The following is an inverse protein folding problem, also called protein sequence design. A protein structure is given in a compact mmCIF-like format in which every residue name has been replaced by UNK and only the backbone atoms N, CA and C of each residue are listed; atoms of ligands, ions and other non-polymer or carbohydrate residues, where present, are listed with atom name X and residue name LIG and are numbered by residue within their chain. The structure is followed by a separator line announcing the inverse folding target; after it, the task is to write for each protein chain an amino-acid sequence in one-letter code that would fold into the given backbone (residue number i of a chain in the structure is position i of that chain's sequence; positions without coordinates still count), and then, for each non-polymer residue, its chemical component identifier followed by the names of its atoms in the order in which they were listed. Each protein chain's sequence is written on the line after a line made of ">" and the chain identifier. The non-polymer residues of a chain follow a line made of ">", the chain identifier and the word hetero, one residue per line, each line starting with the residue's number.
data_IF_961459204511
#
_entry.id   IF_961459204511
#
_cell.length_a   1.000
_cell.length_b   1.000
_cell.length_c   1.000
_cell.angle_alpha   90.00
_cell.angle_beta   90.00
_cell.angle_gamma   90.00
#
_symmetry.space_group_name_H-M   'P 1'
#
loop_
_entity.id
_entity.type
_entity.pdbx_description
1 polymer ?
#
# COMPACT_ATOMS: atom_id res chain seq x y z
N UNK A 1 -1.33 17.27 0.37
CA UNK A 1 -0.31 16.88 -0.10
C UNK A 1 -0.32 15.60 -1.44
N UNK A 2 -0.09 15.24 -2.78
CA UNK A 2 -0.50 14.12 -2.75
C UNK A 2 0.51 12.90 -2.34
N UNK A 3 -0.10 11.82 -1.68
CA UNK A 3 1.13 10.78 -1.40
C UNK A 3 1.92 10.24 -2.30
N UNK A 4 3.48 10.39 -1.86
CA UNK A 4 4.36 9.77 -2.67
C UNK A 4 4.49 8.60 -3.43
N UNK A 5 3.57 7.79 -2.47
CA UNK A 5 2.76 6.62 -2.59
C UNK A 5 1.70 6.55 -4.31
N UNK A 6 1.02 7.59 -4.26
CA UNK A 6 0.43 7.68 -5.20
C UNK A 6 0.57 8.03 -6.30
N UNK A 7 1.68 8.80 -6.28
CA UNK A 7 2.40 9.24 -7.68
C UNK A 7 3.56 8.47 -8.21
N UNK A 8 3.93 7.64 -7.84
CA UNK A 8 4.90 6.70 -7.73
C UNK A 8 3.30 5.31 -8.11
N UNK A 9 2.58 5.21 -7.90
CA UNK A 9 1.28 4.23 -8.76
C UNK A 9 1.01 4.78 -9.93
N UNK A 10 0.89 6.00 -10.00
CA UNK A 10 0.45 6.41 -10.52
C UNK A 10 1.34 6.64 -12.05
N UNK A 11 2.65 6.95 -12.01
CA UNK A 11 3.84 6.66 -12.57
C UNK A 11 3.39 5.47 -13.34
N UNK A 12 4.05 4.47 -12.24
CA UNK A 12 3.90 2.97 -13.08
C UNK A 12 2.46 2.18 -13.78
N UNK A 13 1.51 3.08 -13.52
CA UNK A 13 0.38 2.30 -14.20
C UNK A 13 0.32 3.35 -15.59
N UNK A 14 0.62 4.24 -15.75
CA UNK A 14 1.28 5.21 -16.61
C UNK A 14 2.88 4.27 -17.71
N UNK A 15 3.29 4.07 -17.01
CA UNK A 15 4.64 3.27 -17.75
C UNK A 15 3.67 2.37 -18.08
N UNK A 16 3.32 1.63 -17.24
CA UNK A 16 2.85 0.06 -18.10
C UNK A 16 2.04 -0.06 -19.24
N UNK A 17 1.35 1.32 -19.30
CA UNK A 17 0.37 1.29 -20.73
C UNK A 17 0.65 1.39 -21.89
N UNK A 18 1.81 2.45 -21.73
CA UNK A 18 2.60 3.19 -23.12
C UNK A 18 2.96 2.20 -23.96
N UNK A 19 2.77 2.21 -25.25
CA UNK A 19 3.31 1.10 -26.11
C UNK A 19 4.79 0.74 -26.00
N UNK A 20 5.16 -0.83 -26.53
CA UNK A 20 6.53 -0.82 -26.16
C UNK A 20 7.29 -1.32 -27.41
N UNK A 21 8.65 -0.29 -27.20
CA UNK A 21 9.58 -0.50 -28.41
C UNK A 21 10.13 -1.85 -28.64
N UNK A 22 10.55 -1.95 -29.78
CA UNK A 22 11.59 -3.10 -29.76
C UNK A 22 12.28 -3.88 -28.75
N UNK A 23 13.21 -2.64 -28.47
CA UNK A 23 13.56 -3.30 -26.96
C UNK A 23 12.99 -3.58 -25.49
N UNK A 24 11.54 -3.24 -25.59
CA UNK A 24 10.52 -3.60 -24.68
C UNK A 24 10.19 -2.28 -23.52
N UNK A 25 10.98 -1.56 -23.97
CA UNK A 25 10.73 -0.59 -23.17
C UNK A 25 9.66 0.60 -23.59
N UNK A 26 9.21 1.03 -22.26
CA UNK A 26 8.06 2.13 -22.80
C UNK A 26 8.37 3.45 -24.15
N UNK A 27 7.61 3.28 -24.79
CA UNK A 27 8.29 4.44 -25.70
C UNK A 27 6.63 5.15 -26.18
N UNK A 28 6.79 6.55 -25.99
CA UNK A 28 5.94 7.58 -26.70
C UNK A 28 6.52 8.55 -27.74
N UNK A 29 5.13 8.70 -28.26
CA UNK A 29 5.79 9.55 -29.60
C UNK A 29 6.35 10.82 -28.85
N UNK A 30 6.03 11.27 -28.12
CA UNK A 30 6.20 12.87 -27.69
C UNK A 30 5.56 13.14 -26.21
N UNK A 31 6.45 14.18 -24.98
CA UNK A 31 5.51 14.46 -23.94
C UNK A 31 4.03 14.98 -23.84
N UNK A 32 3.47 14.63 -25.06
CA UNK A 32 1.73 14.98 -25.00
C UNK A 32 1.26 13.55 -24.67
N UNK A 33 1.84 12.56 -25.07
CA UNK A 33 1.52 11.34 -24.90
C UNK A 33 1.35 10.73 -23.50
N UNK A 34 2.58 11.41 -23.34
CA UNK A 34 3.29 10.98 -21.73
C UNK A 34 2.29 11.55 -20.60
N UNK A 35 1.94 12.72 -20.93
CA UNK A 35 1.15 13.20 -20.03
C UNK A 35 -0.31 13.53 -20.13
N UNK A 36 -0.83 12.72 -21.17
CA UNK A 36 -2.08 12.06 -21.10
C UNK A 36 -2.04 10.49 -20.52
N UNK A 37 -1.11 9.74 -20.68
CA UNK A 37 -1.22 8.64 -20.07
C UNK A 37 -1.17 8.68 -18.38
N UNK A 38 -0.16 9.75 -18.32
CA UNK A 38 0.07 10.04 -16.44
C UNK A 38 -1.70 10.53 -16.07
N UNK A 39 -2.64 11.60 -16.90
CA UNK A 39 -3.27 12.35 -16.37
C UNK A 39 -4.06 11.17 -16.46
N UNK A 40 -4.53 10.01 -17.69
CA UNK A 40 -5.72 9.19 -17.48
C UNK A 40 -5.51 7.92 -15.85
N UNK A 41 -4.14 7.56 -15.65
CA UNK A 41 -3.59 7.01 -14.56
C UNK A 41 -4.01 7.67 -12.88
N UNK A 42 -3.73 9.30 -12.59
CA UNK A 42 -4.26 9.76 -12.01
C UNK A 42 -5.38 9.53 -11.94
N UNK A 43 -6.60 9.62 -12.70
CA UNK A 43 -7.94 9.71 -12.72
C UNK A 43 -8.43 8.34 -12.40
N UNK A 44 -7.72 7.21 -12.24
CA UNK A 44 -8.02 5.88 -12.12
C UNK A 44 -7.19 5.37 -10.50
N UNK A 45 -6.32 6.23 -10.28
CA UNK A 45 -5.91 6.02 -8.64
C UNK A 45 -6.39 6.79 -7.60
N UNK A 46 -7.24 6.03 -7.10
CA UNK A 46 -8.32 6.45 -6.18
C UNK A 46 -7.24 6.69 -5.37
N UNK A 47 -6.36 7.67 -4.56
CA UNK A 47 -5.66 8.43 -3.89
C UNK A 47 -7.37 8.66 -2.62
N UNK A 48 -7.00 7.65 -1.05
CA UNK A 48 -7.18 8.08 0.44
C UNK A 48 -6.39 9.29 0.77
N UNK A 49 -7.47 10.26 0.89
CA UNK A 49 -7.09 11.68 1.33
C UNK A 49 -5.66 11.64 2.26
N UNK A 50 -5.23 12.59 1.92
CA UNK A 50 -3.57 13.00 3.07
C UNK A 50 -4.46 12.53 4.47
N UNK A 51 -3.69 11.37 5.40
CA UNK A 51 -4.65 11.13 6.50
C UNK A 51 -3.08 11.53 7.54
N UNK A 52 -2.02 11.83 7.31
CA UNK A 52 -1.02 12.30 7.81
C UNK A 52 -0.28 10.95 7.84
N UNK A 53 -0.91 9.96 7.81
CA UNK A 53 -0.25 9.08 7.83
C UNK A 53 1.11 7.98 7.38
N UNK A 54 1.60 7.42 8.44
CA UNK A 54 2.91 6.99 7.30
C UNK A 54 2.39 5.93 5.78
N UNK A 55 2.53 5.53 5.08
CA UNK A 55 2.53 4.87 4.01
C UNK A 55 2.06 3.51 4.99
N UNK A 56 1.27 2.80 4.46
CA UNK A 56 1.05 1.41 4.75
C UNK A 56 1.85 0.80 5.10
N UNK A 57 3.05 0.70 3.90
CA UNK A 57 3.72 -0.56 4.16
C UNK A 57 4.88 -0.42 5.81
N UNK A 58 5.38 1.21 5.50
CA UNK A 58 5.78 1.52 6.94
C UNK A 58 5.30 1.21 8.23
N UNK A 59 3.50 0.91 8.14
CA UNK A 59 2.80 0.81 9.13
C UNK A 59 2.63 -0.33 9.59
N UNK A 60 2.83 -1.29 8.65
CA UNK A 60 2.99 -2.94 8.35
C UNK A 60 4.28 -2.96 9.08
N UNK A 61 5.30 -2.43 8.41
CA UNK A 61 6.61 -2.90 8.72
C UNK A 61 7.24 -2.87 10.48
N UNK A 62 6.47 -1.65 10.91
CA UNK A 62 6.56 -1.23 12.50
C UNK A 62 5.95 -2.46 13.39
N UNK A 63 5.07 -3.22 12.77
CA UNK A 63 4.66 -4.65 13.49
C UNK A 63 5.20 -5.79 13.58
N UNK A 64 5.17 -6.17 15.14
CA UNK A 64 5.97 -7.73 14.84
C UNK A 64 4.84 -8.95 13.98
N UNK A 65 6.08 -9.91 13.81
CA UNK A 65 6.17 -10.86 12.71
C UNK A 65 4.18 -11.47 12.10
N UNK A 66 4.16 -11.73 13.66
CA UNK A 66 2.77 -12.71 13.45
C UNK A 66 1.53 -11.47 13.49
N UNK A 67 1.92 -10.29 14.31
CA UNK A 67 0.49 -9.33 13.78
C UNK A 67 0.71 -9.18 12.69
N UNK A 68 1.63 -8.87 11.73
CA UNK A 68 1.95 -8.21 10.46
C UNK A 68 0.66 -9.48 9.78
N UNK A 69 1.22 -10.50 9.94
CA UNK A 69 1.02 -11.94 8.91
C UNK A 69 -0.46 -12.15 9.08
N UNK A 70 -0.90 -11.85 10.27
CA UNK A 70 -2.58 -11.87 10.32
C UNK A 70 -3.23 -11.23 9.56
N UNK A 71 -2.47 -9.25 9.88
CA UNK A 71 -3.66 -8.36 9.06
C UNK A 71 -3.11 -8.43 7.70
N UNK A 72 -2.49 -8.97 7.21
CA UNK A 72 -2.01 -9.19 5.29
C UNK A 72 -3.20 -10.20 4.87
N UNK A 73 -3.05 -11.42 5.45
CA UNK A 73 -3.62 -12.54 5.07
C UNK A 73 -5.43 -12.08 5.46
N UNK A 74 -5.40 -11.38 6.65
CA UNK A 74 -7.14 -11.34 6.58
C UNK A 74 -7.75 -10.41 5.78
N UNK A 75 -6.99 -9.15 5.93
CA UNK A 75 -7.84 -7.87 5.07
C UNK A 75 -6.76 -7.86 3.89
N UNK A 76 -5.52 -7.97 3.60
CA UNK A 76 -5.34 -7.97 1.80
C UNK A 76 -5.68 -8.80 1.24
N UNK A 77 -4.98 -10.47 1.52
CA UNK A 77 -5.79 -11.21 0.86
C UNK A 77 -6.83 -12.27 0.97
N UNK A 78 -7.83 -11.47 1.97
CA UNK A 78 -9.56 -11.73 2.57
C UNK A 78 -9.50 -13.26 2.80
N UNK A 79 -8.29 -14.02 3.23
CA UNK A 79 -8.62 -15.21 3.84
C UNK A 79 -9.33 -15.19 5.01
N UNK A 80 -10.38 -16.50 5.34
CA UNK A 80 -11.44 -16.90 6.30
C UNK A 80 -10.35 -16.65 7.77
N UNK A 81 -10.88 -16.14 8.37
CA UNK A 81 -10.34 -16.55 9.72
C UNK A 81 -9.65 -17.87 10.20
N UNK A 82 -10.32 -18.87 9.98
CA UNK A 82 -9.95 -20.25 10.39
C UNK A 82 -8.66 -20.74 9.63
N UNK A 83 -8.71 -20.31 8.16
CA UNK A 83 -7.09 -20.17 7.22
C UNK A 83 -6.13 -19.55 8.02
N UNK A 84 -6.31 -18.19 8.40
CA UNK A 84 -5.62 -17.67 8.82
C UNK A 84 -4.95 -17.82 9.80
N UNK A 85 -5.35 -18.50 10.92
CA UNK A 85 -5.01 -18.92 12.29
C UNK A 85 -4.20 -20.77 11.80
N UNK A 86 -5.19 -21.75 11.37
CA UNK A 86 -4.21 -22.66 10.45
C UNK A 86 -2.73 -22.02 9.84
N UNK A 87 -2.93 -20.77 9.27
CA UNK A 87 -1.39 -20.70 8.25
C UNK A 87 -0.13 -20.18 9.64
N UNK A 88 -0.74 -18.86 10.04
CA UNK A 88 0.06 -19.03 11.14
C UNK A 88 0.23 -19.69 12.54
N UNK A 89 0.02 -20.76 12.13
CA UNK A 89 -0.10 -22.00 13.79
C UNK A 89 -0.93 -21.08 15.16
N UNK A 90 -1.91 -20.31 15.22
CA UNK A 90 -2.59 -19.59 16.30
C UNK A 90 -3.53 -20.28 16.73
N UNK A 91 -4.02 -20.46 18.15
CA UNK A 91 -4.89 -21.13 18.52
C UNK A 91 -5.92 -19.59 18.12
N UNK A 92 -7.36 -20.16 18.05
CA UNK A 92 -8.72 -19.35 17.89
C UNK A 92 -8.87 -18.56 18.46
N UNK A 93 -8.08 -18.37 19.80
CA UNK A 93 -8.34 -16.90 21.10
C UNK A 93 -7.10 -16.12 21.20
N UNK A 94 -5.86 -16.55 20.14
CA UNK A 94 -4.43 -15.83 19.72
C UNK A 94 -5.07 -14.84 19.02
N UNK A 95 -6.25 -15.11 17.71
CA UNK A 95 -6.17 -14.45 16.77
C UNK A 95 -6.96 -12.98 16.72
N UNK A 96 -7.77 -12.50 17.68
CA UNK A 96 -8.19 -11.63 17.73
C UNK A 96 -7.36 -10.40 18.61
N UNK A 97 -6.80 -10.78 19.70
CA UNK A 97 -5.38 -9.98 19.93
C UNK A 97 -4.34 -9.78 19.25
N UNK A 98 -4.20 -9.98 18.18
CA UNK A 98 -3.50 -9.95 17.02
C UNK A 98 -4.15 -8.85 15.74
N UNK A 99 -5.35 -9.07 15.53
CA UNK A 99 -6.35 -8.39 14.99
C UNK A 99 -6.37 -6.78 15.91
N UNK A 100 -6.66 -6.63 17.20
CA UNK A 100 -6.62 -5.63 17.47
C UNK A 100 -5.67 -4.69 17.77
N UNK A 101 -4.30 -5.14 17.88
CA UNK A 101 -3.19 -4.66 18.03
C UNK A 101 -2.96 -3.96 16.27
N UNK A 102 -2.81 -5.05 15.61
CA UNK A 102 -2.35 -4.56 14.22
C UNK A 102 -3.60 -2.91 13.43
N UNK A 103 -5.09 -3.47 14.33
CA UNK A 103 -5.71 -2.38 13.92
C UNK A 103 -5.42 -1.33 14.58
N UNK A 104 -4.83 -1.39 15.92
CA UNK A 104 -4.16 0.18 16.51
C UNK A 104 -2.86 0.95 15.99
N UNK A 105 -1.88 -0.47 15.68
CA UNK A 105 -0.96 0.33 15.12
C UNK A 105 -1.15 0.90 13.49
N UNK A 106 -2.49 0.05 12.80
CA UNK A 106 -2.88 1.25 11.55
C UNK A 106 -3.47 2.56 12.21
N UNK A 107 -4.43 2.51 13.01
CA UNK A 107 -4.66 3.66 13.16
C UNK A 107 -3.96 4.46 14.03
N UNK A 108 -2.87 4.23 14.78
CA UNK A 108 -1.82 5.02 15.27
C UNK A 108 -1.49 6.33 14.31
N UNK A 109 -1.61 7.42 14.86
CA UNK A 109 -1.19 8.69 14.49
C UNK A 109 0.26 8.79 14.80
N UNK A 110 1.36 8.14 14.35
CA UNK A 110 2.69 8.75 14.80
C UNK A 110 3.13 10.21 15.19
N UNK A 111 3.40 10.58 16.58
CA UNK A 111 3.35 12.08 16.05
C UNK A 111 4.88 12.80 15.50
N UNK A 112 3.94 13.82 15.50
CA UNK A 112 5.13 14.71 14.35
C UNK A 112 6.55 14.78 15.00
N UNK A 113 7.77 14.18 14.29
CA UNK A 113 8.97 13.81 14.60
C UNK A 113 9.32 15.32 14.81
N UNK A 114 9.44 16.22 15.57
CA UNK A 114 10.19 17.79 16.21
C UNK A 114 11.21 17.49 15.73
N UNK A 115 11.90 17.57 14.09
CA UNK A 115 13.54 17.76 13.83
C UNK A 115 13.96 19.09 14.79
N UNK A 116 14.77 18.95 15.73
CA UNK A 116 15.18 20.12 15.74
C UNK A 116 15.91 20.21 14.85
N UNK A 117 16.27 21.27 13.87
CA UNK A 117 16.95 22.20 12.91
C UNK A 117 18.19 22.77 13.80
#
# INVERSE_FOLDING_TARGET
>A
MGSRTAADAVLAIAVARLPRGDDGRPCAADGTEIHRAVLDAAARVNCPPDTGLPPLMARLLGMDLMTRAVIVLTVVDRLPPSEVAAVCGLPPEGMAAHLARGREALEMRPAPRVMNL
#
